data_IF_530141131720
#
_entry.id   IF_530141131720
#
_cell.length_a   1.000
_cell.length_b   1.000
_cell.length_c   1.000
_cell.angle_alpha   90.00
_cell.angle_beta   90.00
_cell.angle_gamma   90.00
#
_symmetry.space_group_name_H-M   'P 1'
#
loop_
_entity.id
_entity.type
_entity.pdbx_description
1 polymer ?
#
# COMPACT_ATOMS: atom_id res chain seq x y z
N UNK A 1 -14.49 -33.54 -36.89
CA UNK A 1 -13.21 -32.64 -37.15
C UNK A 1 -12.88 -32.50 -35.27
N UNK A 2 -11.68 -33.00 -34.76
CA UNK A 2 -11.04 -32.80 -33.92
C UNK A 2 -11.74 -31.45 -33.30
N UNK A 3 -11.46 -31.64 -31.90
CA UNK A 3 -11.78 -30.29 -31.18
C UNK A 3 -10.28 -29.21 -31.19
N UNK A 4 -10.71 -28.23 -31.09
CA UNK A 4 -9.30 -27.44 -30.84
C UNK A 4 -8.60 -27.95 -29.66
N UNK A 5 -7.45 -28.08 -29.13
CA UNK A 5 -6.75 -28.42 -27.61
C UNK A 5 -7.45 -27.66 -26.50
N UNK A 6 -7.27 -28.07 -25.65
CA UNK A 6 -7.16 -26.96 -24.66
C UNK A 6 -5.71 -26.66 -24.46
N UNK A 7 -6.04 -25.30 -24.58
CA UNK A 7 -4.74 -24.14 -24.34
C UNK A 7 -4.75 -24.21 -22.77
N UNK A 8 -3.55 -24.84 -22.09
CA UNK A 8 -3.36 -24.27 -20.69
C UNK A 8 -3.53 -22.36 -20.63
N UNK A 9 -4.38 -22.49 -19.84
CA UNK A 9 -4.76 -21.24 -19.16
C UNK A 9 -3.77 -20.67 -18.49
N UNK A 10 -3.48 -19.21 -18.44
CA UNK A 10 -2.80 -18.33 -17.49
C UNK A 10 -3.00 -17.79 -16.41
N UNK A 11 -2.30 -17.07 -15.61
CA UNK A 11 -2.73 -16.58 -14.39
C UNK A 11 -3.00 -15.19 -15.50
N UNK A 12 -3.93 -14.40 -14.82
CA UNK A 12 -4.23 -13.05 -15.02
C UNK A 12 -3.19 -12.19 -14.68
N UNK A 13 -3.01 -11.07 -15.61
CA UNK A 13 -1.74 -10.12 -15.03
C UNK A 13 -1.53 -9.45 -13.81
N UNK A 14 -2.59 -9.18 -12.85
CA UNK A 14 -2.83 -8.79 -11.64
C UNK A 14 -2.07 -9.72 -10.74
N UNK A 15 -2.43 -10.90 -10.83
CA UNK A 15 -1.83 -12.24 -10.24
C UNK A 15 -0.51 -12.34 -10.09
N UNK A 16 0.00 -11.98 -11.11
CA UNK A 16 1.29 -12.39 -12.00
C UNK A 16 2.23 -11.02 -10.85
N UNK A 17 1.60 -9.96 -11.16
CA UNK A 17 2.38 -8.76 -10.62
C UNK A 17 2.14 -8.70 -9.17
N UNK A 18 1.15 -8.95 -8.03
CA UNK A 18 1.05 -9.25 -7.21
C UNK A 18 2.27 -10.38 -6.74
N UNK A 19 1.75 -11.99 -7.17
CA UNK A 19 3.33 -12.69 -7.00
C UNK A 19 4.81 -12.26 -7.27
N UNK A 20 4.96 -11.42 -8.36
CA UNK A 20 5.96 -10.65 -8.10
C UNK A 20 6.92 -9.60 -6.96
N UNK A 21 5.50 -9.17 -7.07
CA UNK A 21 5.89 -8.07 -5.69
C UNK A 21 6.17 -8.69 -4.46
N UNK A 22 5.41 -9.82 -3.71
CA UNK A 22 5.61 -10.61 -2.85
C UNK A 22 6.95 -11.49 -2.93
N UNK A 23 7.14 -11.82 -3.89
CA UNK A 23 8.43 -12.76 -4.34
C UNK A 23 9.87 -11.46 -3.86
N UNK A 24 9.73 -10.24 -4.35
CA UNK A 24 10.63 -9.36 -3.94
C UNK A 24 10.95 -9.01 -2.64
N UNK A 25 9.91 -8.60 -1.51
CA UNK A 25 9.46 -8.45 -0.29
C UNK A 25 10.25 -9.37 0.38
N UNK A 26 9.85 -10.94 0.16
CA UNK A 26 10.03 -11.54 1.00
C UNK A 26 11.45 -11.77 0.60
N UNK A 27 12.46 -11.76 -0.04
CA UNK A 27 13.48 -11.64 -0.25
C UNK A 27 14.25 -10.81 0.68
N UNK A 28 13.69 -9.85 1.31
CA UNK A 28 14.52 -9.13 1.49
C UNK A 28 13.89 -8.90 2.94
N UNK A 29 13.03 -10.12 3.87
CA UNK A 29 12.61 -10.17 5.12
C UNK A 29 11.36 -9.54 5.39
N UNK A 30 10.91 -9.51 4.13
CA UNK A 30 9.15 -8.94 4.78
C UNK A 30 8.36 -10.16 4.70
N UNK A 31 7.18 -10.55 5.43
CA UNK A 31 6.09 -11.74 5.46
C UNK A 31 4.94 -11.10 4.75
N UNK A 32 4.15 -12.14 4.47
CA UNK A 32 2.99 -11.66 3.53
C UNK A 32 1.96 -12.03 4.67
N UNK A 33 1.21 -10.87 4.94
CA UNK A 33 0.20 -10.65 5.79
C UNK A 33 -1.16 -10.69 5.27
N UNK A 34 -2.11 -11.36 5.87
CA UNK A 34 -3.25 -11.39 5.05
C UNK A 34 -4.72 -11.33 6.08
N UNK A 35 -5.95 -10.11 5.80
CA UNK A 35 -6.77 -10.07 6.59
C UNK A 35 -8.43 -9.83 5.75
N UNK A 36 -9.06 -9.43 6.91
CA UNK A 36 -10.47 -9.77 5.83
C UNK A 36 -10.55 -8.41 5.21
N UNK A 37 -11.71 -8.77 3.92
CA UNK A 37 -12.19 -7.26 2.93
C UNK A 37 -12.90 -6.76 3.84
N UNK A 38 -14.35 -7.60 4.67
CA UNK A 38 -15.20 -6.64 5.62
C UNK A 38 -14.63 -6.60 7.21
N UNK A 39 -14.63 -5.27 7.04
CA UNK A 39 -13.75 -4.38 8.37
C UNK A 39 -14.85 -4.07 9.12
N UNK A 40 -14.26 -3.38 10.40
CA UNK A 40 -14.91 -2.29 11.38
C UNK A 40 -14.68 -0.97 10.92
N UNK A 41 -15.38 -0.42 11.62
CA UNK A 41 -14.47 1.28 11.83
C UNK A 41 -13.43 1.63 12.50
N UNK A 42 -12.90 1.10 13.29
CA UNK A 42 -11.86 0.80 14.45
C UNK A 42 -10.84 1.20 13.81
N UNK A 43 -10.54 -0.28 12.47
CA UNK A 43 -9.40 -1.31 12.27
C UNK A 43 -9.56 -0.40 11.11
N UNK A 44 -10.30 0.19 9.75
CA UNK A 44 -10.12 0.88 9.22
C UNK A 44 -9.94 2.53 8.72
N UNK A 45 -10.61 2.87 10.19
CA UNK A 45 -10.05 4.66 10.16
C UNK A 45 -9.24 4.70 11.83
N UNK A 46 -10.19 4.56 13.11
CA UNK A 46 -9.65 4.77 14.21
C UNK A 46 -8.36 4.79 14.38
N UNK A 47 -7.93 3.83 14.24
CA UNK A 47 -6.51 2.69 14.57
C UNK A 47 -5.53 3.15 14.05
N UNK A 48 -6.07 4.41 12.63
CA UNK A 48 -5.10 4.83 11.48
C UNK A 48 -4.94 6.27 11.84
N UNK A 49 -5.10 6.86 12.84
CA UNK A 49 -5.33 8.20 13.14
C UNK A 49 -6.44 8.91 12.37
N UNK A 50 -7.45 8.48 11.71
CA UNK A 50 -8.40 9.20 11.40
C UNK A 50 -9.91 9.17 12.33
N UNK A 51 -9.63 10.24 13.28
CA UNK A 51 -11.27 10.07 14.55
C UNK A 51 -12.22 10.48 13.18
N UNK A 52 -13.51 10.22 13.89
CA UNK A 52 -15.05 10.16 13.70
C UNK A 52 -15.37 11.57 12.81
N UNK A 53 -14.92 12.78 13.30
CA UNK A 53 -14.51 14.03 12.74
C UNK A 53 -13.35 14.47 11.19
N UNK A 54 -12.48 14.11 11.23
CA UNK A 54 -11.18 13.96 10.92
C UNK A 54 -12.11 14.23 9.14
N UNK A 55 -11.43 15.49 8.19
CA UNK A 55 -12.34 15.82 7.05
C UNK A 55 -11.27 14.43 5.77
N UNK A 56 -9.93 13.57 6.40
CA UNK A 56 -10.05 12.71 4.99
C UNK A 56 -10.59 11.66 5.70
N UNK A 57 -11.78 11.20 6.43
CA UNK A 57 -12.88 10.49 6.48
C UNK A 57 -14.11 10.36 5.65
N UNK A 58 -14.10 12.11 5.51
CA UNK A 58 -15.29 12.17 4.48
C UNK A 58 -14.77 11.95 2.96
N UNK A 59 -13.46 11.73 2.57
CA UNK A 59 -13.24 11.66 1.75
C UNK A 59 -12.41 9.97 0.75
N UNK A 60 -13.17 9.57 1.72
CA UNK A 60 -13.55 7.77 1.59
C UNK A 60 -14.34 7.14 1.17
N UNK A 61 -14.83 7.07 0.04
CA UNK A 61 -15.95 6.60 -1.03
C UNK A 61 -16.41 5.05 -0.16
N UNK A 62 -17.19 4.99 0.85
CA UNK A 62 -17.16 3.85 1.66
C UNK A 62 -18.37 3.18 1.09
N UNK A 63 -18.46 1.80 1.26
CA UNK A 63 -19.50 0.72 1.13
C UNK A 63 -19.42 0.49 2.27
N UNK A 64 -20.37 0.84 2.84
CA UNK A 64 -21.32 0.06 4.21
C UNK A 64 -21.98 -0.93 3.95
N UNK A 65 -22.13 -2.11 4.94
CA UNK A 65 -23.10 -3.21 4.50
C UNK A 65 -24.24 -2.99 4.96
N UNK A 66 -25.41 -2.68 4.46
CA UNK A 66 -26.68 -2.27 5.18
C UNK A 66 -27.42 -3.65 6.22
N UNK A 67 -27.22 -4.20 6.25
CA UNK A 67 -27.73 -5.06 7.67
C UNK A 67 -26.93 -6.04 8.47
N UNK A 68 -25.18 -5.12 8.48
CA UNK A 68 -24.76 -4.86 9.70
C UNK A 68 -23.61 -3.86 9.82
N UNK A 69 -24.80 -2.85 10.44
CA UNK A 69 -24.33 -1.50 11.28
C UNK A 69 -22.55 -1.78 11.47
N UNK A 70 -22.31 -0.72 10.95
CA UNK A 70 -20.29 -0.27 11.64
C UNK A 70 -19.58 -1.44 10.83
N UNK A 71 -20.10 -2.46 9.90
CA UNK A 71 -19.03 -2.81 9.01
C UNK A 71 -19.19 -2.74 7.70
N UNK A 72 -18.17 -2.52 7.04
CA UNK A 72 -17.87 -2.05 5.94
C UNK A 72 -17.16 -2.98 4.77
N UNK A 73 -16.66 -2.49 3.59
CA UNK A 73 -15.59 -3.14 2.98
C UNK A 73 -14.26 -2.41 2.92
N UNK A 74 -13.18 -2.74 3.00
CA UNK A 74 -12.23 -1.95 3.70
C UNK A 74 -11.73 -1.17 2.26
N UNK A 75 -11.01 0.46 2.57
CA UNK A 75 -10.80 0.89 1.41
C UNK A 75 -9.14 1.12 1.02
N UNK A 76 -8.50 0.33 2.02
CA UNK A 76 -7.18 -0.06 1.92
C UNK A 76 -6.88 -0.99 2.43
N UNK A 77 -5.35 -1.90 2.39
CA UNK A 77 -4.94 -2.86 3.04
C UNK A 77 -4.49 -2.20 4.30
N UNK A 78 -4.00 -1.25 4.68
CA UNK A 78 -3.50 -0.90 6.02
C UNK A 78 -4.45 -1.20 7.39
N UNK A 79 -6.10 -1.70 7.46
CA UNK A 79 -6.06 -2.92 8.77
C UNK A 79 -6.14 -3.67 8.65
N UNK A 80 -5.43 -4.67 7.96
CA UNK A 80 -4.10 -5.70 7.89
C UNK A 80 -3.64 -5.76 8.80
N UNK A 81 -2.80 -4.17 8.41
CA UNK A 81 -1.25 -3.70 9.56
C UNK A 81 -2.06 -4.10 10.78
N UNK A 82 -2.82 -2.89 10.83
CA UNK A 82 -3.40 -2.99 12.79
C UNK A 82 -3.44 -4.16 13.29
N UNK A 83 -4.08 -5.17 12.80
CA UNK A 83 -4.45 -6.47 13.18
C UNK A 83 -2.94 -7.28 13.30
N UNK A 84 -2.14 -7.57 12.48
CA UNK A 84 -1.17 -7.65 12.73
C UNK A 84 -0.44 -7.32 13.72
N UNK A 85 -0.36 -5.96 14.01
CA UNK A 85 0.60 -5.26 14.96
C UNK A 85 -0.09 -5.56 16.30
N UNK A 86 -1.81 -5.68 16.33
CA UNK A 86 -2.45 -5.97 17.76
C UNK A 86 -1.81 -7.93 18.17
N UNK A 87 -1.19 -8.59 17.35
CA UNK A 87 -0.90 -9.30 17.58
C UNK A 87 0.56 -10.15 17.91
N UNK A 88 1.23 -9.25 17.08
CA UNK A 88 2.87 -9.11 16.94
C UNK A 88 3.17 -7.87 17.51
N UNK A 89 4.51 -8.59 17.66
CA UNK A 89 5.66 -7.16 18.41
C UNK A 89 6.56 -7.08 17.84
N UNK A 90 6.82 -5.60 17.66
CA UNK A 90 8.36 -5.47 16.84
C UNK A 90 9.13 -6.54 17.69
N UNK A 91 10.48 -6.90 16.57
CA UNK A 91 10.56 -6.31 14.99
C UNK A 91 9.36 -6.56 14.03
N UNK A 92 8.75 -5.72 13.37
CA UNK A 92 7.59 -6.02 12.23
C UNK A 92 8.00 -5.64 10.76
N UNK A 93 8.07 -6.34 10.04
CA UNK A 93 8.53 -6.55 8.58
C UNK A 93 7.09 -7.37 7.80
N UNK A 94 6.53 -6.53 7.45
CA UNK A 94 5.33 -7.16 6.59
C UNK A 94 4.79 -6.10 5.45
N UNK A 95 3.96 -7.18 4.52
CA UNK A 95 3.47 -6.09 2.97
C UNK A 95 1.40 -7.17 3.38
N UNK A 96 0.90 -6.01 3.02
CA UNK A 96 -0.16 -6.67 3.35
C UNK A 96 -1.01 -6.26 1.90
N UNK A 97 -0.75 -6.98 0.91
CA UNK A 97 -1.41 -6.93 -0.84
C UNK A 97 -2.99 -7.80 -0.56
N UNK A 98 -3.87 -7.05 -1.33
CA UNK A 98 -5.52 -7.27 -1.08
C UNK A 98 -6.09 -6.42 -1.96
N UNK A 99 -7.28 -6.91 -2.09
CA UNK A 99 -8.50 -5.88 -2.49
C UNK A 99 -9.32 -5.19 -1.87
N UNK A 100 -9.39 -3.89 -2.39
CA UNK A 100 -9.91 -2.56 -1.68
C UNK A 100 -10.88 -2.41 -2.44
N UNK A 101 -11.97 -1.46 -1.50
CA UNK A 101 -13.33 -1.26 -2.63
C UNK A 101 -13.59 0.44 -1.77
N UNK A 102 -13.97 1.18 -3.19
CA UNK A 102 -14.46 2.66 -2.70
C UNK A 102 -15.26 3.38 -3.79
N UNK A 103 -16.58 3.76 -3.92
CA UNK A 103 -17.76 4.01 -4.23
C UNK A 103 -16.99 5.42 -5.47
N UNK A 104 -15.88 4.96 -6.18
CA UNK A 104 -15.80 5.70 -7.03
C UNK A 104 -16.01 5.12 -8.48
N UNK A 105 -16.60 4.89 -9.19
CA UNK A 105 -16.53 4.72 -10.79
C UNK A 105 -16.38 5.59 -12.10
N UNK A 106 -15.62 5.66 -12.55
CA UNK A 106 -15.69 6.16 -13.94
C UNK A 106 -14.87 5.69 -14.74
N UNK A 107 -14.50 6.33 -15.59
CA UNK A 107 -13.40 5.84 -17.03
C UNK A 107 -12.41 5.11 -16.78
N UNK A 108 -11.33 5.82 -15.47
CA UNK A 108 -10.47 5.68 -14.75
C UNK A 108 -10.56 4.74 -13.59
N UNK A 109 -11.33 5.00 -12.55
CA UNK A 109 -11.62 4.30 -11.57
C UNK A 109 -12.69 3.15 -11.43
N UNK A 110 -12.01 2.27 -11.27
CA UNK A 110 -12.89 0.51 -10.53
C UNK A 110 -13.54 0.77 -9.06
N UNK A 111 -14.62 0.41 -8.53
CA UNK A 111 -14.78 0.36 -7.30
C UNK A 111 -14.27 -0.83 -6.83
N UNK A 112 -13.88 -1.44 -7.17
CA UNK A 112 -12.65 -2.76 -6.96
C UNK A 112 -11.87 -2.58 -7.22
N UNK A 113 -10.30 -2.63 -6.21
CA UNK A 113 -8.82 -2.37 -7.32
C UNK A 113 -7.83 -3.09 -6.22
N UNK A 114 -6.53 -3.54 -6.32
CA UNK A 114 -5.68 -4.29 -5.40
C UNK A 114 -4.95 -3.51 -5.01
N UNK A 115 -4.32 -3.56 -4.06
CA UNK A 115 -3.37 -2.35 -3.30
C UNK A 115 -2.50 -3.44 -2.52
N UNK A 116 -1.00 -3.04 -2.27
CA UNK A 116 -0.03 -3.57 -1.45
C UNK A 116 0.28 -2.53 -0.66
N UNK A 117 0.15 -2.71 0.66
CA UNK A 117 0.96 -1.67 1.83
C UNK A 117 1.69 -2.60 2.19
N UNK A 118 2.75 -2.00 3.08
CA UNK A 118 4.10 -2.20 3.47
C UNK A 118 4.32 -1.48 4.87
N UNK A 119 4.50 -1.88 6.04
CA UNK A 119 5.16 -1.79 7.29
C UNK A 119 6.29 -2.14 7.92
N UNK A 120 7.20 -1.51 8.35
CA UNK A 120 8.34 -1.92 8.96
C UNK A 120 8.43 -1.20 10.14
N UNK A 121 8.40 -1.68 11.50
CA UNK A 121 8.64 -1.40 12.58
C UNK A 121 9.43 -1.76 13.56
N UNK A 122 10.64 -1.16 14.40
CA UNK A 122 11.67 -1.29 15.13
C UNK A 122 12.18 -0.56 15.56
N UNK A 123 13.48 -0.75 16.43
CA UNK A 123 13.96 0.57 17.17
C UNK A 123 14.62 1.76 16.45
N UNK A 124 15.19 0.96 15.47
CA UNK A 124 16.35 1.96 14.49
C UNK A 124 15.78 2.05 13.14
N UNK A 125 14.75 2.38 12.75
CA UNK A 125 14.22 2.06 11.56
C UNK A 125 14.31 3.96 11.01
N UNK A 126 14.54 4.62 10.05
CA UNK A 126 14.25 5.79 9.52
C UNK A 126 13.85 5.92 8.05
N UNK A 127 13.29 7.61 7.80
CA UNK A 127 12.99 7.53 6.52
C UNK A 127 14.05 7.14 4.95
N UNK A 128 15.25 7.43 5.48
CA UNK A 128 16.25 6.73 4.91
C UNK A 128 16.30 5.31 4.39
N UNK A 129 15.81 4.47 5.22
CA UNK A 129 15.02 3.11 5.12
C UNK A 129 14.51 3.44 4.21
N UNK A 130 13.29 3.76 4.31
CA UNK A 130 12.01 3.83 3.74
C UNK A 130 12.36 4.25 2.10
N UNK A 131 13.22 5.36 1.68
CA UNK A 131 13.80 5.65 0.62
C UNK A 131 14.76 4.23 0.04
N UNK A 132 15.52 3.80 0.89
CA UNK A 132 16.34 2.90 0.11
C UNK A 132 15.68 1.61 -0.84
N UNK A 133 14.80 0.91 0.85
CA UNK A 133 13.95 0.09 0.67
C UNK A 133 12.97 -0.22 -0.47
N UNK A 134 12.41 1.44 -0.94
CA UNK A 134 11.16 1.28 -1.79
C UNK A 134 11.97 1.63 -3.49
N UNK A 135 13.13 2.25 -3.13
CA UNK A 135 13.86 2.59 -4.51
C UNK A 135 14.36 1.35 -4.80
N UNK A 136 15.37 0.27 -4.31
CA UNK A 136 15.77 -0.85 -4.82
C UNK A 136 14.53 -1.69 -5.20
N UNK A 137 13.15 -1.82 -4.34
CA UNK A 137 12.13 -2.31 -5.06
C UNK A 137 11.53 -1.76 -6.19
N UNK A 138 11.87 -0.52 -6.84
CA UNK A 138 11.37 -0.36 -7.99
C UNK A 138 12.89 -0.65 -8.99
N UNK A 139 13.72 -0.63 -9.03
CA UNK A 139 14.88 -1.09 -9.46
C UNK A 139 14.88 -2.21 -10.27
N UNK A 140 14.47 -3.45 -8.90
CA UNK A 140 14.48 -4.89 -8.93
C UNK A 140 12.96 -5.14 -9.52
N UNK A 141 11.68 -4.17 -9.74
CA UNK A 141 10.81 -4.38 -10.21
C UNK A 141 10.71 -4.46 -11.59
N UNK A 142 10.97 -3.37 -11.79
CA UNK A 142 11.14 -2.86 -13.53
C UNK A 142 12.39 -2.89 -14.05
N UNK A 143 13.42 -3.88 -13.47
CA UNK A 143 14.46 -4.21 -13.84
C UNK A 143 15.29 -3.21 -14.60
N UNK A 144 15.50 -1.84 -14.09
CA UNK A 144 16.21 -0.55 -14.38
C UNK A 144 17.04 -0.30 -13.23
N UNK A 145 18.28 -1.07 -12.74
CA UNK A 145 18.89 -0.36 -12.13
C UNK A 145 19.57 1.24 -12.15
N UNK A 146 19.06 2.05 -13.00
CA UNK A 146 19.11 3.26 -13.38
C UNK A 146 18.00 4.22 -13.17
N UNK A 147 16.53 3.68 -12.94
CA UNK A 147 15.40 4.18 -12.08
C UNK A 147 15.76 5.21 -11.13
N UNK A 148 14.99 6.37 -11.47
CA UNK A 148 15.45 7.77 -10.80
C UNK A 148 13.76 7.32 -10.06
N UNK A 149 14.43 7.95 -8.22
CA UNK A 149 12.80 7.93 -7.42
C UNK A 149 12.94 9.48 -6.85
N UNK A 150 11.71 10.34 -6.56
CA UNK A 150 11.89 11.36 -5.46
C UNK A 150 10.57 11.08 -4.99
N UNK A 151 11.19 11.93 -3.84
CA UNK A 151 9.94 12.24 -2.34
C UNK A 151 9.68 13.09 -2.70
N UNK A 152 7.91 13.35 -2.60
CA UNK A 152 7.50 14.82 -2.39
C UNK A 152 6.72 14.87 -1.28
N UNK A 153 6.82 15.98 -0.55
CA UNK A 153 5.95 16.19 0.62
C UNK A 153 4.70 16.13 0.39
N UNK A 154 3.59 15.58 1.22
CA UNK A 154 2.46 14.76 1.52
C UNK A 154 1.89 15.11 2.71
N UNK A 155 0.49 14.93 3.02
CA UNK A 155 -0.15 14.46 4.00
C UNK A 155 -1.08 13.35 4.28
N UNK A 156 -1.08 12.28 5.26
CA UNK A 156 -1.16 11.65 5.64
C UNK A 156 -1.76 11.28 7.01
N UNK A 157 -2.96 10.44 7.18
CA UNK A 157 -3.39 11.05 8.62
C UNK A 157 -2.85 9.99 9.32
N UNK A 158 -2.05 8.96 9.36
CA UNK A 158 -1.22 7.69 9.33
C UNK A 158 -0.09 7.75 8.94
N UNK A 159 0.19 8.48 9.07
CA UNK A 159 2.07 8.69 8.56
C UNK A 159 2.34 10.67 8.88
N UNK A 160 3.58 10.92 9.54
CA UNK A 160 4.09 11.69 9.57
C UNK A 160 5.64 11.90 9.96
N UNK A 161 6.96 12.54 9.34
CA UNK A 161 5.93 12.89 7.46
C UNK A 161 5.87 11.76 6.23
N UNK A 162 4.90 12.21 6.11
CA UNK A 162 4.27 11.88 4.73
C UNK A 162 5.37 12.48 3.47
N UNK A 163 5.19 10.92 2.70
CA UNK A 163 5.59 11.54 1.21
C UNK A 163 4.61 10.78 -0.28
N UNK A 164 4.80 11.37 -0.86
CA UNK A 164 4.73 10.68 -2.40
C UNK A 164 5.27 10.23 -3.03
N UNK A 165 5.48 9.07 -3.55
CA UNK A 165 6.70 8.90 -4.60
C UNK A 165 6.63 8.79 -6.08
N UNK A 166 7.07 9.39 -6.50
CA UNK A 166 7.69 8.98 -8.10
C UNK A 166 8.66 8.52 -8.59
N UNK A 167 8.71 7.44 -9.66
CA UNK A 167 9.42 7.08 -10.24
C UNK A 167 9.52 7.64 -11.64
N UNK A 168 11.30 7.61 -12.40
CA UNK A 168 11.43 8.29 -13.74
C UNK A 168 10.55 7.37 -14.70
N UNK A 169 9.74 7.85 -15.65
CA UNK A 169 8.55 6.71 -16.43
C UNK A 169 9.84 5.66 -17.12
N UNK A 170 9.21 4.65 -17.05
CA UNK A 170 9.96 3.36 -17.73
C UNK A 170 9.55 3.30 -19.07
N UNK A 171 8.59 3.95 -19.81
CA UNK A 171 8.47 4.19 -21.35
C UNK A 171 9.19 5.14 -21.68
N UNK A 172 9.74 5.99 -21.22
CA UNK A 172 10.28 7.02 -22.17
C UNK A 172 11.60 7.60 -21.56
N UNK A 173 12.03 7.08 -20.34
CA UNK A 173 13.22 7.11 -19.58
C UNK A 173 13.39 8.36 -19.12
N UNK A 174 11.98 8.99 -18.65
CA UNK A 174 12.07 10.23 -17.72
C UNK A 174 11.69 11.39 -18.54
N UNK A 175 12.05 11.07 -20.02
CA UNK A 175 12.49 12.30 -21.21
C UNK A 175 10.77 12.91 -21.50
N UNK A 176 9.32 11.93 -21.19
CA UNK A 176 8.40 12.84 -21.29
C UNK A 176 7.69 12.50 -22.30
N UNK A 177 6.45 11.85 -21.83
CA UNK A 177 5.38 10.86 -22.94
C UNK A 177 3.89 10.83 -22.68
N UNK A 178 3.06 10.64 -23.20
CA UNK A 178 1.87 10.79 -23.30
C UNK A 178 1.39 9.97 -21.63
N UNK A 179 2.43 8.66 -21.31
CA UNK A 179 1.87 7.77 -20.11
C UNK A 179 2.09 8.79 -18.89
N UNK A 180 3.66 9.32 -19.10
CA UNK A 180 3.39 10.47 -17.92
C UNK A 180 3.37 11.79 -17.78
N UNK A 181 2.13 11.90 -18.70
CA UNK A 181 1.29 13.55 -19.39
C UNK A 181 2.59 14.63 -19.78
N UNK A 182 3.70 13.99 -19.86
CA UNK A 182 4.84 14.44 -20.62
C UNK A 182 6.18 14.94 -19.18
N UNK A 183 5.46 14.76 -18.17
CA UNK A 183 6.26 15.37 -16.97
C UNK A 183 7.66 14.33 -16.73
N UNK A 184 7.68 12.97 -17.37
CA UNK A 184 9.15 12.14 -17.40
C UNK A 184 8.76 11.80 -15.99
N UNK A 185 7.80 11.78 -14.94
CA UNK A 185 7.64 10.74 -13.88
C UNK A 185 6.30 10.49 -13.36
N UNK A 186 6.37 9.31 -12.58
CA UNK A 186 5.02 8.44 -12.70
C UNK A 186 4.99 8.07 -11.45
N UNK A 187 3.82 9.00 -10.36
CA UNK A 187 3.23 8.85 -9.23
C UNK A 187 3.21 6.99 -8.89
N UNK A 188 3.97 6.66 -8.11
CA UNK A 188 3.91 5.19 -7.63
C UNK A 188 3.19 5.00 -6.52
N UNK A 189 3.21 5.28 -5.06
CA UNK A 189 2.84 5.39 -3.70
C UNK A 189 2.58 6.27 -3.16
N UNK A 190 2.34 5.84 -2.05
CA UNK A 190 2.05 7.13 -0.57
C UNK A 190 2.80 6.52 0.25
N UNK A 191 3.64 7.39 1.06
CA UNK A 191 4.77 6.67 2.27
C UNK A 191 4.79 7.50 3.23
N UNK A 192 5.32 6.77 4.33
CA UNK A 192 5.68 7.98 5.34
C UNK A 192 6.36 7.33 6.55
N UNK A 193 6.71 8.04 7.32
CA UNK A 193 7.08 7.55 8.88
C UNK A 193 5.73 7.33 10.07
N UNK A 194 5.96 5.73 10.36
CA UNK A 194 4.15 5.85 11.18
C UNK A 194 4.04 6.85 12.17
N UNK A 195 3.00 7.22 12.01
CA UNK A 195 2.60 7.92 13.13
C UNK A 195 2.51 7.28 14.73
N UNK A 196 3.07 8.15 15.70
CA UNK A 196 2.68 8.23 17.01
C UNK A 196 1.41 7.10 17.91
N UNK A 197 0.45 7.70 16.86
CA UNK A 197 -1.05 7.56 17.24
C UNK A 197 -1.20 6.45 17.40
N UNK A 198 -0.79 5.87 15.72
CA UNK A 198 -1.03 4.60 14.78
C UNK A 198 -0.53 3.53 16.08
N UNK A 199 0.57 3.42 16.59
CA UNK A 199 1.32 2.56 17.48
C UNK A 199 0.66 2.43 18.78
N UNK A 200 0.40 3.87 19.24
CA UNK A 200 -0.23 3.64 20.48
C UNK A 200 -1.75 3.17 20.83
N UNK A 201 -2.89 2.91 19.49
CA UNK A 201 -3.74 2.71 19.23
C UNK A 201 -3.88 0.87 19.20
N UNK A 202 -2.41 0.23 18.62
CA UNK A 202 -2.36 -0.95 19.05
C UNK A 202 -1.55 -1.52 20.14
N UNK A 203 -1.24 -0.39 21.23
CA UNK A 203 -0.35 -0.88 22.50
C UNK A 203 1.49 -1.37 22.01
N UNK A 204 1.69 -0.40 21.00
CA UNK A 204 3.40 -0.21 20.53
C UNK A 204 3.68 0.46 21.22
N UNK A 205 4.80 0.21 21.84
CA UNK A 205 5.38 1.63 22.55
C UNK A 205 6.06 2.94 21.68
N UNK A 206 5.55 3.65 21.34
CA UNK A 206 6.22 4.79 20.59
C UNK A 206 7.55 5.81 20.86
N UNK A 207 8.23 5.46 22.13
CA UNK A 207 9.13 5.88 22.81
C UNK A 207 10.22 4.85 22.31
N UNK A 208 10.10 3.97 22.04
CA UNK A 208 10.96 3.06 21.55
C UNK A 208 11.11 2.25 20.42
N UNK A 209 9.94 2.20 19.89
CA UNK A 209 10.00 2.02 18.69
C UNK A 209 9.06 2.86 17.26
N UNK A 210 9.99 2.83 15.94
CA UNK A 210 9.48 3.68 15.27
C UNK A 210 9.18 3.17 13.84
N UNK A 211 8.73 3.38 13.40
CA UNK A 211 8.32 2.87 11.83
C UNK A 211 8.33 3.36 10.39
N UNK A 212 8.19 2.81 9.53
CA UNK A 212 7.60 3.58 8.29
C UNK A 212 6.45 2.41 7.58
N UNK A 213 5.97 2.93 6.42
CA UNK A 213 4.88 2.32 5.90
C UNK A 213 4.61 3.21 4.31
N UNK A 214 4.03 2.18 3.61
CA UNK A 214 4.22 2.77 2.15
C UNK A 214 2.54 1.87 1.53
N UNK A 215 2.24 2.66 0.52
CA UNK A 215 1.06 1.77 -0.32
C UNK A 215 1.02 1.91 -2.00
N UNK A 216 0.61 1.09 -2.46
CA UNK A 216 0.78 1.66 -4.20
C UNK A 216 -0.62 0.02 -4.50
N UNK A 217 -0.82 0.64 -5.80
CA UNK A 217 -1.82 0.14 -7.09
C UNK A 217 -1.01 -0.51 -7.69
N UNK A 218 -1.56 -1.68 -7.77
CA UNK A 218 -0.24 -2.72 -8.81
C UNK A 218 -1.37 -2.44 -9.92
N UNK A 219 -2.53 -2.56 -10.37
CA UNK A 219 -3.54 -2.55 -11.26
C UNK A 219 -3.37 -1.24 -12.66
#
# INVERSE_FOLDING_TARGET
LPGRGLSAGGLHPATRTLGRIEALFRSIGFDVADGPEIEDDFHNFTALNIPENHPARSMHDTFFLENAPGLLLRTHTSPIQVRYMETHKPPIRIIAPGRVYRVDSDATHSPMFHQVEGLWIDENVSFADLKGVFTDFLRNFFEKPDLRTRFRPSFFPFTEPSAEIDMSCVFCDGNGCRVCSHTGWLEIAGSGMVHPNVLKHVGIDSEKYIGFAFGMGPD
#
